data_IF_525196606032
#
_entry.id   IF_525196606032
#
_cell.length_a   1.000
_cell.length_b   1.000
_cell.length_c   1.000
_cell.angle_alpha   90.00
_cell.angle_beta   90.00
_cell.angle_gamma   90.00
#
_symmetry.space_group_name_H-M   'P 1'
#
loop_
_entity.id
_entity.type
_entity.pdbx_description
1 polymer ?
#
# COMPACT_ATOMS: atom_id res chain seq x y z
N UNK A 1 61.67 -9.38 -2.43
CA UNK A 1 61.01 -9.41 -4.08
C UNK A 1 59.27 -9.43 -3.53
N UNK A 2 59.32 -7.93 -4.05
CA UNK A 2 57.71 -7.47 -3.67
C UNK A 2 57.09 -7.95 -4.88
N UNK A 3 55.60 -8.30 -4.60
CA UNK A 3 54.55 -8.21 -5.10
C UNK A 3 53.84 -7.01 -5.39
N UNK A 4 53.67 -6.36 -6.69
CA UNK A 4 53.07 -5.17 -7.00
C UNK A 4 51.45 -5.41 -6.89
N UNK A 5 50.74 -4.93 -5.83
CA UNK A 5 49.27 -4.38 -5.95
C UNK A 5 48.69 -3.77 -6.97
N UNK A 6 47.98 -4.03 -8.10
CA UNK A 6 47.44 -3.03 -8.75
C UNK A 6 46.44 -2.62 -8.56
N UNK A 7 46.02 -1.35 -7.94
CA UNK A 7 44.60 -0.47 -7.62
C UNK A 7 44.38 -0.26 -9.00
N UNK A 8 43.02 -0.98 -9.52
CA UNK A 8 42.32 -0.04 -10.41
C UNK A 8 41.45 0.96 -9.93
N UNK A 9 41.45 2.31 -9.85
CA UNK A 9 40.59 3.39 -10.06
C UNK A 9 39.20 3.30 -10.36
N UNK A 10 38.19 2.87 -9.40
CA UNK A 10 36.78 3.26 -10.06
C UNK A 10 36.15 4.33 -9.73
N UNK A 11 35.78 4.66 -11.07
CA UNK A 11 35.75 6.80 -10.72
C UNK A 11 33.89 6.38 -10.18
N UNK A 12 34.08 7.15 -9.29
CA UNK A 12 32.33 7.69 -8.68
C UNK A 12 32.13 8.64 -9.02
N UNK A 13 31.52 8.73 -9.70
CA UNK A 13 30.75 10.28 -10.03
C UNK A 13 30.15 10.89 -9.01
N UNK A 14 30.65 12.25 -8.26
CA UNK A 14 29.69 12.82 -7.66
C UNK A 14 29.19 13.65 -8.18
N UNK A 15 27.51 13.68 -7.60
CA UNK A 15 26.32 14.84 -8.14
C UNK A 15 26.04 15.44 -6.71
N UNK A 16 27.07 16.63 -7.33
CA UNK A 16 27.12 17.95 -6.30
C UNK A 16 25.74 18.36 -5.78
N UNK A 17 25.23 18.27 -4.74
CA UNK A 17 24.17 19.23 -4.11
C UNK A 17 24.68 20.74 -3.75
N UNK A 18 24.30 21.54 -4.48
CA UNK A 18 24.27 22.50 -4.23
C UNK A 18 23.39 22.92 -2.61
N UNK A 19 23.82 23.03 -2.29
CA UNK A 19 22.87 23.84 -1.17
C UNK A 19 23.24 25.21 -0.79
N UNK A 20 21.70 25.48 -1.38
CA UNK A 20 21.51 27.11 -1.38
C UNK A 20 21.18 27.36 0.34
N UNK A 21 22.78 28.27 0.74
CA UNK A 21 22.00 28.74 2.15
C UNK A 21 21.14 29.59 2.02
N UNK A 22 19.72 29.50 2.95
CA UNK A 22 18.83 30.66 3.47
C UNK A 22 19.38 31.71 4.52
N UNK A 23 19.85 32.35 4.29
CA UNK A 23 20.12 33.66 5.05
C UNK A 23 18.61 34.56 6.22
N UNK A 24 18.87 34.41 7.25
CA UNK A 24 17.57 34.78 8.16
C UNK A 24 16.89 35.89 7.53
N UNK A 25 15.41 36.14 8.02
CA UNK A 25 15.17 37.55 7.36
C UNK A 25 15.48 38.39 8.62
N UNK A 26 16.10 39.54 8.78
CA UNK A 26 15.83 40.82 9.28
C UNK A 26 14.11 41.13 9.83
N UNK A 27 14.25 41.30 11.10
CA UNK A 27 12.87 41.73 11.39
C UNK A 27 13.01 43.13 11.63
N UNK A 28 11.99 43.74 10.68
CA UNK A 28 11.23 44.85 11.17
C UNK A 28 10.01 44.95 11.59
N UNK A 29 9.96 46.30 12.58
CA UNK A 29 8.70 46.48 13.01
C UNK A 29 7.67 47.00 12.13
N UNK A 30 6.37 46.34 11.55
CA UNK A 30 4.81 47.22 11.61
C UNK A 30 4.63 47.88 9.97
N UNK A 31 3.80 47.08 9.78
CA UNK A 31 3.22 47.97 8.96
C UNK A 31 1.74 46.37 8.70
N UNK A 32 0.13 47.21 9.04
CA UNK A 32 -0.67 45.83 8.93
C UNK A 32 -1.11 45.79 7.51
N UNK A 33 -0.84 44.24 7.35
CA UNK A 33 -1.29 44.05 5.91
C UNK A 33 -2.35 44.20 5.89
N UNK A 34 -3.34 44.18 5.09
CA UNK A 34 -4.52 43.65 5.33
C UNK A 34 -5.03 42.43 4.92
N UNK A 35 -6.45 41.95 5.51
CA UNK A 35 -7.27 40.83 5.52
C UNK A 35 -6.78 39.99 3.55
N UNK A 36 -5.83 38.65 4.37
CA UNK A 36 -5.36 38.09 3.29
C UNK A 36 -6.64 37.37 2.74
N UNK A 37 -6.65 37.80 1.24
CA UNK A 37 -7.71 36.80 0.77
C UNK A 37 -6.69 35.61 0.40
N UNK A 38 -7.36 34.74 1.11
CA UNK A 38 -7.19 32.87 1.17
C UNK A 38 -7.13 32.74 -0.26
N UNK A 39 -5.78 32.61 -0.73
CA UNK A 39 -5.61 31.80 -1.87
C UNK A 39 -5.91 30.51 -2.17
N UNK A 40 -6.52 30.29 -2.37
CA UNK A 40 -7.49 28.83 -2.89
C UNK A 40 -6.24 28.58 -3.74
N UNK A 41 -6.04 27.54 -3.59
CA UNK A 41 -5.28 26.31 -4.31
C UNK A 41 -5.73 26.05 -5.61
N UNK A 42 -5.49 26.02 -6.92
CA UNK A 42 -6.54 25.24 -7.87
C UNK A 42 -7.01 23.83 -7.22
N UNK A 43 -8.25 23.66 -7.42
CA UNK A 43 -8.60 22.37 -7.55
C UNK A 43 -7.90 21.08 -8.35
N UNK A 44 -7.48 19.98 -7.36
CA UNK A 44 -6.62 19.21 -7.96
C UNK A 44 -7.94 18.21 -8.88
N UNK A 45 -7.46 17.65 -9.68
CA UNK A 45 -8.03 16.66 -10.24
C UNK A 45 -7.30 15.25 -10.83
N UNK A 46 -7.79 14.22 -10.70
CA UNK A 46 -7.28 13.05 -11.00
C UNK A 46 -7.84 12.44 -12.27
N UNK A 47 -6.84 11.80 -13.49
CA UNK A 47 -7.40 11.45 -15.00
C UNK A 47 -7.11 9.86 -14.63
N UNK A 48 -7.94 9.14 -15.52
CA UNK A 48 -7.33 7.70 -15.68
C UNK A 48 -7.19 7.22 -17.07
N UNK A 49 -6.81 6.84 -17.74
CA UNK A 49 -6.23 6.25 -19.05
C UNK A 49 -6.97 4.84 -19.22
N UNK A 50 -8.13 4.90 -20.31
CA UNK A 50 -8.85 4.22 -20.59
C UNK A 50 -8.91 3.08 -21.53
N UNK A 51 -7.15 3.21 -22.25
CA UNK A 51 -6.80 2.84 -23.10
C UNK A 51 -7.00 3.50 -24.72
N UNK A 52 -8.00 4.30 -24.43
CA UNK A 52 -8.03 5.55 -26.24
C UNK A 52 -7.66 6.60 -25.14
N UNK A 53 -8.17 7.25 -24.43
CA UNK A 53 -7.89 8.34 -23.90
C UNK A 53 -7.99 8.64 -22.40
N UNK A 54 -7.96 10.18 -22.02
CA UNK A 54 -7.38 10.19 -20.24
C UNK A 54 -8.85 10.54 -20.51
N UNK A 55 -9.65 10.15 -19.17
CA UNK A 55 -11.25 10.44 -18.77
C UNK A 55 -10.85 10.85 -17.16
N UNK A 56 -11.16 12.33 -16.84
CA UNK A 56 -10.81 12.86 -15.60
C UNK A 56 -12.52 12.01 -14.65
N UNK A 57 -11.85 11.72 -13.75
CA UNK A 57 -12.67 10.96 -12.68
C UNK A 57 -13.34 11.25 -11.30
N UNK A 58 -12.39 12.43 -11.25
CA UNK A 58 -12.17 12.75 -9.29
C UNK A 58 -11.49 14.16 -10.16
N UNK A 59 -12.31 15.24 -8.69
CA UNK A 59 -11.72 16.37 -8.40
C UNK A 59 -11.84 16.82 -7.59
N UNK A 60 -11.09 17.83 -6.50
CA UNK A 60 -10.96 18.15 -4.68
C UNK A 60 -11.75 18.83 -4.28
N UNK A 61 -12.59 19.75 -5.39
CA UNK A 61 -13.93 20.86 -5.08
C UNK A 61 -14.99 19.81 -5.52
N UNK A 62 -15.20 18.82 -6.20
CA UNK A 62 -16.35 17.58 -6.43
C UNK A 62 -16.24 16.55 -5.29
N UNK A 63 -15.19 16.21 -4.91
CA UNK A 63 -14.69 15.10 -4.03
C UNK A 63 -16.19 14.73 -3.38
N UNK A 64 -16.74 12.70 -3.57
CA UNK A 64 -17.74 12.44 -2.81
C UNK A 64 -17.02 12.34 -1.38
N UNK A 65 -18.47 12.72 -0.45
CA UNK A 65 -18.37 12.74 1.17
C UNK A 65 -17.62 10.93 1.32
N UNK A 66 -18.64 10.06 0.77
CA UNK A 66 -18.85 8.59 0.60
C UNK A 66 -18.71 7.97 -0.55
N UNK A 67 -17.86 6.76 -0.49
CA UNK A 67 -18.12 5.91 -1.85
C UNK A 67 -18.96 4.69 -1.44
N UNK A 68 -20.07 4.63 -2.31
CA UNK A 68 -20.78 3.88 -1.92
C UNK A 68 -20.98 2.69 -3.70
N UNK A 69 -20.12 2.96 -4.20
CA UNK A 69 -19.60 1.70 -5.33
C UNK A 69 -18.54 2.06 -6.06
N UNK A 70 -17.52 0.90 -6.94
CA UNK A 70 -16.47 1.93 -7.72
C UNK A 70 -16.58 2.45 -8.38
N UNK A 71 -16.35 3.49 -9.21
CA UNK A 71 -16.08 4.39 -10.18
C UNK A 71 -16.26 3.69 -11.63
N UNK A 72 -17.00 3.97 -12.67
CA UNK A 72 -17.06 3.72 -14.09
C UNK A 72 -16.03 3.60 -14.54
N UNK A 73 -15.23 5.12 -14.86
CA UNK A 73 -14.18 5.04 -15.61
C UNK A 73 -13.33 4.02 -14.86
N UNK A 74 -12.58 3.97 -13.85
CA UNK A 74 -11.74 3.76 -12.81
C UNK A 74 -11.84 2.00 -13.69
N UNK A 75 -13.40 1.51 -13.46
CA UNK A 75 -13.97 0.15 -13.39
C UNK A 75 -13.93 -0.07 -14.95
N UNK A 76 -13.83 0.20 -15.67
CA UNK A 76 -13.86 0.35 -17.25
C UNK A 76 -11.95 0.14 -17.82
N UNK A 77 -11.07 0.84 -16.53
CA UNK A 77 -9.95 1.23 -17.14
C UNK A 77 -8.91 -0.02 -16.63
N UNK A 78 -9.58 -1.09 -15.88
CA UNK A 78 -8.66 -2.14 -14.67
C UNK A 78 -8.98 -2.97 -15.87
N UNK A 79 -7.89 -3.95 -15.70
CA UNK A 79 -8.27 -5.03 -16.61
C UNK A 79 -7.28 -6.11 -15.61
N UNK A 80 -8.42 -7.01 -14.98
CA UNK A 80 -8.23 -7.75 -13.93
C UNK A 80 -7.63 -8.89 -14.26
N UNK A 81 -6.63 -10.06 -14.15
CA UNK A 81 -5.56 -10.85 -14.45
C UNK A 81 -5.62 -11.52 -13.41
N UNK A 82 -5.85 -13.00 -13.32
CA UNK A 82 -6.27 -14.10 -12.61
C UNK A 82 -4.36 -14.40 -12.40
N UNK A 83 -3.91 -14.07 -11.09
CA UNK A 83 -2.93 -14.66 -10.42
C UNK A 83 -2.72 -15.70 -9.67
N UNK A 84 -4.21 -16.16 -9.15
CA UNK A 84 -4.33 -17.90 -8.61
C UNK A 84 -5.35 -17.47 -8.09
N UNK A 85 -6.65 -18.56 -7.48
CA UNK A 85 -7.82 -18.81 -7.14
C UNK A 85 -7.83 -18.21 -5.51
N UNK A 86 -8.40 -16.83 -6.03
CA UNK A 86 -8.94 -15.70 -4.72
C UNK A 86 -7.41 -14.87 -5.16
N UNK A 87 -7.20 -14.64 -6.21
CA UNK A 87 -6.46 -13.70 -6.32
C UNK A 87 -6.43 -12.79 -7.51
N UNK A 88 -6.66 -11.75 -7.06
CA UNK A 88 -6.51 -11.28 -8.70
C UNK A 88 -5.65 -9.93 -8.77
N UNK A 89 -5.15 -9.04 -9.74
CA UNK A 89 -4.44 -7.99 -9.92
C UNK A 89 -4.35 -7.52 -11.31
N UNK A 90 -4.41 -5.80 -11.32
CA UNK A 90 -4.37 -4.97 -12.46
C UNK A 90 -3.49 -3.84 -12.10
N UNK A 91 -3.55 -2.98 -13.31
CA UNK A 91 -2.96 -1.86 -13.47
C UNK A 91 -3.93 -0.67 -14.02
N UNK A 92 -3.35 0.18 -13.55
CA UNK A 92 -4.41 1.49 -14.22
C UNK A 92 -3.10 2.91 -14.07
N UNK A 93 -2.87 3.42 -15.38
CA UNK A 93 -2.63 4.54 -15.58
C UNK A 93 -2.92 5.99 -14.98
N UNK A 94 -3.08 6.48 -14.12
CA UNK A 94 -3.24 7.77 -13.63
C UNK A 94 -2.79 9.39 -13.95
N UNK A 95 -3.63 10.48 -14.17
CA UNK A 95 -2.75 11.73 -14.18
C UNK A 95 -3.26 12.25 -13.19
N UNK A 96 -2.69 13.36 -12.67
CA UNK A 96 -2.88 14.17 -12.02
C UNK A 96 -2.08 15.76 -11.32
N UNK A 97 -2.18 16.66 -10.85
CA UNK A 97 -1.28 17.43 -10.78
C UNK A 97 -0.11 17.54 -10.33
N UNK A 98 0.79 18.38 -10.25
CA UNK A 98 2.45 18.48 -9.96
C UNK A 98 3.25 17.17 -9.51
N UNK A 99 3.60 16.53 -9.03
CA UNK A 99 4.48 15.16 -8.39
C UNK A 99 3.37 13.91 -9.09
N UNK A 100 1.95 14.05 -8.78
CA UNK A 100 0.89 12.76 -9.41
C UNK A 100 0.42 13.35 -11.30
N UNK A 101 1.36 14.01 -11.87
CA UNK A 101 1.24 13.97 -13.39
C UNK A 101 1.56 13.08 -14.11
N UNK A 102 1.98 11.69 -13.68
CA UNK A 102 2.27 10.26 -14.11
C UNK A 102 2.07 9.41 -13.18
N UNK A 103 1.20 8.51 -12.46
CA UNK A 103 1.35 7.33 -11.92
C UNK A 103 0.38 5.79 -12.65
N UNK A 104 1.21 4.94 -12.14
CA UNK A 104 1.10 4.07 -12.46
C UNK A 104 -0.10 3.69 -10.92
N UNK A 105 -0.64 3.05 -10.82
CA UNK A 105 -1.92 2.25 -9.90
C UNK A 105 -1.99 0.59 -9.67
N UNK A 106 -1.08 -0.01 -9.02
CA UNK A 106 -0.86 -2.07 -8.63
C UNK A 106 -2.21 -1.91 -8.21
N UNK A 107 -3.23 -2.55 -8.34
CA UNK A 107 -4.19 -3.00 -7.45
C UNK A 107 -4.51 -4.70 -7.36
N UNK A 108 -3.99 -5.22 -6.09
CA UNK A 108 -4.44 -7.16 -5.66
C UNK A 108 -5.77 -6.69 -4.88
N UNK A 109 -7.07 -7.63 -5.34
CA UNK A 109 -7.88 -8.16 -4.66
C UNK A 109 -7.06 -9.43 -3.97
N UNK A 110 -8.14 -10.06 -2.73
CA UNK A 110 -7.72 -10.98 -2.78
C UNK A 110 -8.81 -11.53 -1.65
N UNK A 111 -9.71 -12.79 -2.07
CA UNK A 111 -10.77 -13.41 -1.10
C UNK A 111 -9.74 -14.26 -0.28
N UNK A 112 -10.06 -13.95 1.22
CA UNK A 112 -9.34 -14.49 2.31
C UNK A 112 -9.85 -15.86 2.82
N UNK A 113 -11.12 -16.32 2.10
CA UNK A 113 -12.46 -17.39 1.94
C UNK A 113 -11.03 -18.16 1.43
N UNK A 114 -10.43 -17.97 0.78
CA UNK A 114 -9.49 -19.24 -0.69
C UNK A 114 -8.19 -18.96 -0.42
N UNK A 115 -7.63 -18.04 -0.11
CA UNK A 115 -6.11 -17.96 0.28
C UNK A 115 -5.88 -17.68 2.12
N UNK A 116 -4.61 -18.30 1.92
CA UNK A 116 -4.25 -18.05 3.93
C UNK A 116 -3.64 -16.64 3.78
N UNK A 117 -3.39 -16.04 4.76
CA UNK A 117 -3.02 -14.80 5.27
C UNK A 117 -1.96 -14.71 6.48
N UNK A 118 -0.79 -14.58 6.10
CA UNK A 118 -0.07 -14.18 7.49
C UNK A 118 0.48 -12.75 7.46
N UNK A 119 1.48 -12.76 8.81
CA UNK A 119 2.25 -11.63 8.93
C UNK A 119 3.95 -12.21 8.86
N UNK A 120 4.53 -11.93 7.93
CA UNK A 120 6.15 -12.12 7.83
C UNK A 120 6.70 -11.07 8.50
N UNK A 121 7.38 -11.27 9.55
CA UNK A 121 8.40 -10.72 10.21
C UNK A 121 9.96 -10.77 10.15
N UNK A 122 10.74 -9.43 10.14
CA UNK A 122 12.30 -9.57 10.08
C UNK A 122 12.80 -8.81 11.44
N UNK A 123 11.87 -8.67 11.98
CA UNK A 123 12.33 -8.20 13.20
C UNK A 123 12.40 -9.38 13.82
N UNK A 124 13.20 -9.56 15.37
CA UNK A 124 13.01 -10.62 16.53
C UNK A 124 13.12 -9.49 17.76
N UNK A 125 12.70 -10.37 18.73
CA UNK A 125 12.02 -10.34 20.11
C UNK A 125 13.34 -9.13 20.53
N UNK A 126 14.88 -9.04 20.26
CA UNK A 126 15.63 -8.06 20.03
C UNK A 126 15.30 -6.62 19.25
N UNK A 127 14.18 -6.60 18.72
CA UNK A 127 14.10 -5.37 17.90
C UNK A 127 15.04 -4.76 17.03
N UNK A 128 15.78 -4.97 16.35
CA UNK A 128 16.90 -4.00 16.26
C UNK A 128 16.71 -3.87 14.28
N UNK A 129 16.22 -4.71 13.94
CA UNK A 129 16.55 -3.86 12.50
C UNK A 129 15.15 -4.32 11.84
N UNK A 130 14.79 -3.77 10.71
CA UNK A 130 13.81 -4.05 9.46
C UNK A 130 14.77 -4.80 8.20
N UNK A 131 14.04 -5.83 7.92
CA UNK A 131 15.16 -6.48 7.06
C UNK A 131 14.26 -7.09 6.11
N UNK A 132 13.07 -7.03 5.98
CA UNK A 132 11.96 -7.81 4.92
C UNK A 132 12.32 -6.74 3.44
N UNK A 133 12.22 -7.39 2.82
CA UNK A 133 11.95 -7.14 1.12
C UNK A 133 11.20 -7.92 0.35
N UNK A 134 10.48 -7.41 -0.72
CA UNK A 134 9.83 -8.51 -1.72
C UNK A 134 10.47 -9.28 -2.03
N UNK A 135 12.25 -9.28 -2.53
CA UNK A 135 12.94 -10.40 -3.04
C UNK A 135 13.00 -11.52 -1.70
N UNK A 136 12.81 -11.20 -0.69
CA UNK A 136 13.38 -11.93 0.43
C UNK A 136 11.59 -12.86 0.58
N UNK A 137 10.69 -12.56 0.29
CA UNK A 137 9.09 -13.15 0.30
C UNK A 137 9.37 -14.43 0.08
N UNK A 138 8.54 -15.63 0.81
CA UNK A 138 8.76 -17.17 0.48
C UNK A 138 8.34 -17.18 -0.99
N UNK A 139 9.00 -18.48 -1.35
CA UNK A 139 8.86 -18.54 -2.52
C UNK A 139 7.25 -19.00 -2.63
N UNK A 140 6.58 -19.93 -1.85
CA UNK A 140 5.29 -19.94 -2.22
C UNK A 140 4.68 -18.88 -1.49
N UNK A 141 5.01 -17.88 -1.54
CA UNK A 141 4.23 -16.72 -1.57
C UNK A 141 3.33 -16.26 -2.87
N UNK A 142 1.67 -16.59 -2.93
CA UNK A 142 1.36 -15.61 -4.45
C UNK A 142 1.37 -13.86 -4.21
N UNK A 143 0.93 -12.86 -2.99
CA UNK A 143 0.65 -11.80 -2.81
C UNK A 143 2.35 -11.84 -1.69
N UNK A 144 2.95 -10.78 -1.65
CA UNK A 144 3.38 -10.19 -0.24
C UNK A 144 3.59 -8.63 -0.56
N UNK A 145 3.55 -7.66 0.40
CA UNK A 145 3.41 -6.35 0.61
C UNK A 145 3.62 -5.56 2.01
N UNK A 146 4.36 -4.67 2.25
CA UNK A 146 4.64 -4.39 3.07
C UNK A 146 3.84 -3.70 3.99
N UNK A 147 3.17 -4.44 5.53
CA UNK A 147 2.55 -3.64 6.23
C UNK A 147 2.38 -2.58 7.55
N UNK A 148 1.77 -1.69 7.57
CA UNK A 148 1.76 -0.69 9.21
C UNK A 148 2.60 -0.15 8.70
N UNK A 149 2.69 0.91 9.53
CA UNK A 149 3.58 1.91 9.55
C UNK A 149 4.47 1.72 10.56
N UNK A 150 6.07 2.27 10.23
CA UNK A 150 7.37 2.06 10.71
C UNK A 150 7.91 3.96 11.88
N UNK A 151 8.17 3.69 12.55
CA UNK A 151 9.12 4.44 13.60
C UNK A 151 10.46 4.07 13.44
N UNK A 152 11.44 4.51 12.39
CA UNK A 152 12.24 3.80 11.98
C UNK A 152 12.85 2.45 11.72
N UNK A 153 12.70 1.26 12.42
CA UNK A 153 13.11 0.07 11.97
C UNK A 153 11.90 -0.52 12.83
N UNK A 154 11.54 -0.15 13.24
CA UNK A 154 10.48 -0.68 14.62
C UNK A 154 8.61 -0.38 13.85
N UNK A 155 7.70 -1.41 13.90
CA UNK A 155 6.24 -1.00 13.26
C UNK A 155 5.68 -0.13 14.49
N UNK A 156 4.69 0.42 14.29
CA UNK A 156 4.23 1.32 14.82
C UNK A 156 2.84 0.97 15.41
N UNK A 157 2.31 1.06 16.50
CA UNK A 157 0.78 0.56 17.06
C UNK A 157 1.13 -1.17 17.02
N UNK A 158 -0.44 -1.96 17.23
CA UNK A 158 -0.76 -2.79 17.49
C UNK A 158 -0.29 -3.84 16.27
N UNK A 159 0.79 -4.85 17.37
CA UNK A 159 0.73 -6.15 16.38
C UNK A 159 1.15 -7.61 17.11
N UNK A 160 0.32 -8.75 16.64
CA UNK A 160 -0.16 -9.32 16.44
C UNK A 160 0.24 -10.96 15.81
N UNK A 161 0.97 -11.82 16.42
CA UNK A 161 2.15 -12.62 15.86
C UNK A 161 1.63 -14.14 16.18
N UNK A 162 0.97 -15.21 15.22
CA UNK A 162 0.34 -16.48 15.98
C UNK A 162 -0.14 -16.39 17.21
N UNK A 163 -1.32 -15.48 17.55
CA UNK A 163 -1.72 -14.99 18.52
C UNK A 163 -1.14 -14.44 19.45
N UNK A 164 0.42 -13.98 19.72
CA UNK A 164 0.93 -12.90 20.45
C UNK A 164 0.72 -11.99 20.12
N UNK A 165 0.65 -11.14 21.40
CA UNK A 165 0.82 -9.84 20.99
C UNK A 165 2.41 -9.07 21.13
N UNK A 166 3.11 -8.57 20.51
CA UNK A 166 4.36 -8.12 20.03
C UNK A 166 4.35 -6.61 21.01
N UNK A 167 3.35 -5.51 20.35
CA UNK A 167 3.35 -4.31 20.33
C UNK A 167 1.64 -4.18 20.81
N UNK A 168 1.53 -3.38 21.76
CA UNK A 168 0.15 -2.63 22.46
C UNK A 168 0.15 -1.76 21.17
N UNK A 169 -1.44 -1.73 21.28
CA UNK A 169 -2.12 -0.73 20.41
C UNK A 169 -1.89 0.76 20.28
N UNK A 170 -1.21 1.09 18.97
CA UNK A 170 -0.74 3.02 19.04
C UNK A 170 -2.13 3.87 19.37
N UNK A 171 -1.97 5.24 19.90
CA UNK A 171 -2.59 5.93 19.88
C UNK A 171 -3.09 6.96 19.08
N UNK A 172 -4.24 7.15 18.16
CA UNK A 172 -4.60 8.22 16.97
C UNK A 172 -6.01 7.98 16.48
N UNK A 173 -6.33 9.20 16.38
CA UNK A 173 -8.15 9.51 15.66
C UNK A 173 -8.17 8.74 14.55
N UNK A 174 -7.72 8.60 13.63
CA UNK A 174 -7.28 7.66 12.38
C UNK A 174 -6.83 6.40 12.11
N UNK A 175 -6.43 6.11 13.28
CA UNK A 175 -5.72 4.46 13.09
C UNK A 175 -6.56 3.32 13.09
N UNK A 176 -6.43 2.62 12.10
CA UNK A 176 -7.19 0.96 12.14
C UNK A 176 -6.04 -0.12 12.24
N UNK A 177 -6.85 -0.89 12.90
CA UNK A 177 -6.08 -2.02 12.90
C UNK A 177 -6.32 -3.15 11.58
N UNK A 178 -6.22 -3.76 11.17
CA UNK A 178 -6.14 -4.99 10.02
C UNK A 178 -6.19 -6.53 11.13
N UNK A 179 -7.03 -6.86 11.11
CA UNK A 179 -7.44 -8.32 12.08
C UNK A 179 -6.87 -9.23 11.17
N UNK A 180 -6.33 -10.89 11.21
CA UNK A 180 -6.80 -11.99 10.80
C UNK A 180 -7.16 -12.50 12.01
N UNK A 181 -8.20 -13.40 11.85
CA UNK A 181 -8.77 -14.41 13.27
C UNK A 181 -7.54 -15.53 13.04
N UNK A 182 -8.44 -16.48 13.79
CA UNK A 182 -7.77 -17.68 13.84
C UNK A 182 -8.64 -19.01 13.01
N UNK A 183 -9.76 -17.99 11.93
CA UNK A 183 -10.54 -18.59 11.09
C UNK A 183 -10.15 -18.31 9.58
N UNK A 184 -8.93 -17.27 9.82
CA UNK A 184 -8.63 -16.57 8.78
C UNK A 184 -9.61 -16.04 8.27
N UNK A 185 -10.28 -15.17 9.01
CA UNK A 185 -11.67 -14.34 8.85
C UNK A 185 -11.23 -12.61 8.61
N UNK A 186 -11.21 -12.17 7.94
CA UNK A 186 -10.55 -10.36 8.33
C UNK A 186 -11.65 -9.23 8.58
N UNK A 187 -10.79 -8.67 10.15
CA UNK A 187 -12.02 -8.05 10.40
C UNK A 187 -11.18 -6.71 10.26
N UNK A 188 -12.02 -5.40 10.48
CA UNK A 188 -11.59 -4.06 11.29
C UNK A 188 -11.77 -3.47 12.33
N UNK A 189 -10.80 -2.61 13.00
CA UNK A 189 -11.27 -2.12 14.59
C UNK A 189 -10.43 -0.90 14.54
N UNK A 190 -11.47 0.20 14.67
CA UNK A 190 -11.36 1.78 14.88
C UNK A 190 -10.50 1.97 15.99
N UNK A 191 -9.65 3.44 16.32
CA UNK A 191 -9.84 3.53 17.90
C UNK A 191 -10.20 3.16 18.75
N UNK A 192 -11.69 3.67 18.84
CA UNK A 192 -12.34 2.83 20.04
C UNK A 192 -12.15 1.35 20.42
N UNK A 193 -12.31 0.86 19.15
CA UNK A 193 -12.61 -0.85 19.62
C UNK A 193 -11.04 -1.12 19.99
N UNK A 194 -9.76 -0.60 19.13
CA UNK A 194 -8.83 -0.91 20.00
C UNK A 194 -8.50 -0.45 21.18
N UNK A 195 -8.76 0.45 22.42
CA UNK A 195 -9.12 0.53 23.76
C UNK A 195 -9.72 -0.25 24.61
N UNK A 196 -10.49 -1.64 23.79
CA UNK A 196 -11.43 -2.71 24.21
C UNK A 196 -10.41 -3.58 24.49
N UNK A 197 -9.86 -4.61 25.32
CA UNK A 197 -9.38 -5.38 25.57
C UNK A 197 -10.06 -6.96 25.17
N UNK A 198 -11.45 -7.12 24.95
CA UNK A 198 -12.20 -7.80 24.78
C UNK A 198 -12.21 -7.95 23.43
N UNK A 199 -11.97 -6.86 22.74
CA UNK A 199 -12.03 -6.67 21.02
C UNK A 199 -11.01 -7.67 20.27
N UNK A 200 -9.71 -7.26 21.38
CA UNK A 200 -8.36 -8.10 21.28
C UNK A 200 -8.30 -9.45 21.15
N UNK A 201 -8.84 -10.65 21.68
CA UNK A 201 -9.12 -11.72 21.93
C UNK A 201 -9.60 -12.26 20.13
N UNK A 202 -8.66 -13.79 20.76
CA UNK A 202 -9.08 -14.77 19.41
C UNK A 202 -8.28 -14.58 18.27
N UNK A 203 -7.16 -13.27 18.14
CA UNK A 203 -6.45 -12.68 16.92
C UNK A 203 -5.43 -13.54 16.79
N UNK A 204 -5.39 -13.87 15.46
CA UNK A 204 -4.04 -14.81 15.12
C UNK A 204 -3.12 -14.10 14.61
N UNK A 205 -3.72 -13.00 13.76
CA UNK A 205 -2.13 -12.15 13.47
C UNK A 205 -3.26 -10.52 13.24
N UNK A 206 -2.21 -9.08 13.52
CA UNK A 206 -2.87 -8.32 13.55
C UNK A 206 -1.87 -7.52 13.18
N UNK A 207 -2.00 -5.78 12.34
CA UNK A 207 -1.77 -4.47 12.25
C UNK A 207 -2.29 -3.52 12.64
N UNK A 208 -1.85 -2.69 12.90
CA UNK A 208 -2.17 -1.06 13.24
C UNK A 208 -1.70 -0.26 11.87
N UNK A 209 -2.18 0.37 11.68
CA UNK A 209 -1.54 1.93 10.57
C UNK A 209 -2.17 2.71 10.79
N UNK A 210 -2.35 3.84 9.83
CA UNK A 210 -2.93 5.25 9.79
C UNK A 210 -2.40 6.10 8.40
N UNK A 211 -2.78 7.14 8.30
CA UNK A 211 -4.20 7.27 8.51
C UNK A 211 -5.67 6.13 7.90
N UNK A 212 -6.60 5.98 8.71
CA UNK A 212 -7.96 5.22 8.05
C UNK A 212 -7.94 6.55 6.37
N UNK A 213 -8.20 5.95 5.48
CA UNK A 213 -8.82 6.72 4.37
C UNK A 213 -10.01 6.64 4.46
N UNK A 214 -10.86 5.68 4.54
CA UNK A 214 -12.16 5.61 4.19
C UNK A 214 -12.54 4.59 5.68
N UNK A 215 -13.89 5.00 6.46
CA UNK A 215 -14.10 4.00 7.42
C UNK A 215 -15.21 3.57 7.37
N UNK A 216 -15.94 2.54 7.92
CA UNK A 216 -16.71 1.18 7.61
C UNK A 216 -17.85 2.20 6.75
N UNK A 217 -18.36 1.90 5.68
CA UNK A 217 -19.62 2.29 4.46
C UNK A 217 -18.99 3.56 3.30
N UNK A 218 -17.36 3.39 3.48
CA UNK A 218 -16.98 4.11 2.64
C UNK A 218 -17.13 5.62 2.94
N UNK A 219 -17.28 6.22 4.14
CA UNK A 219 -16.82 7.07 4.30
C UNK A 219 -15.52 7.95 4.38
N UNK A 220 -15.62 9.21 3.96
CA UNK A 220 -14.24 9.43 3.58
C UNK A 220 -13.80 10.77 5.31
N UNK A 221 -13.15 10.41 5.80
CA UNK A 221 -12.93 10.98 7.31
C UNK A 221 -12.81 12.52 6.82
N UNK A 222 -13.23 13.19 7.94
CA UNK A 222 -13.13 14.74 7.52
C UNK A 222 -11.85 15.64 7.77
N UNK A 223 -11.00 14.79 8.52
CA UNK A 223 -9.40 15.22 8.50
C UNK A 223 -8.95 15.09 6.96
N UNK A 224 -9.67 13.74 6.47
CA UNK A 224 -9.00 14.22 4.80
C UNK A 224 -9.36 15.09 3.86
N UNK A 225 -10.45 15.76 4.30
CA UNK A 225 -11.39 16.65 3.43
C UNK A 225 -10.75 18.07 3.42
N UNK A 226 -9.99 18.87 4.81
CA UNK A 226 -9.90 19.87 5.33
C UNK A 226 -8.20 20.12 5.61
N UNK A 227 -7.26 21.21 5.56
CA UNK A 227 -6.16 20.96 6.50
C UNK A 227 -6.23 21.51 7.55
N UNK A 228 -5.13 20.76 8.08
CA UNK A 228 -4.65 21.61 9.69
C UNK A 228 -5.64 20.62 10.79
N UNK A 229 -6.25 19.36 10.59
CA UNK A 229 -6.68 18.18 11.29
C UNK A 229 -5.66 17.56 11.53
N UNK A 230 -4.08 17.09 11.51
CA UNK A 230 -3.01 16.45 11.76
C UNK A 230 -2.86 15.90 11.28
N UNK A 231 -3.30 15.94 9.69
CA UNK A 231 -2.56 15.08 8.59
C UNK A 231 -2.28 16.03 7.95
N UNK A 232 -1.18 15.94 6.67
CA UNK A 232 -0.25 16.15 5.61
C UNK A 232 -1.21 16.05 4.40
N UNK A 233 -2.38 16.57 3.88
CA UNK A 233 -2.98 16.18 3.20
C UNK A 233 -3.01 16.71 1.71
N UNK A 234 -1.64 18.40 2.00
CA UNK A 234 -0.95 18.31 0.87
C UNK A 234 0.05 17.50 -0.04
N UNK A 235 0.95 16.98 1.40
CA UNK A 235 2.08 16.18 0.87
C UNK A 235 1.62 15.18 0.14
N UNK A 236 2.53 15.21 -0.90
CA UNK A 236 2.66 14.08 -2.28
C UNK A 236 3.30 13.21 -1.86
N UNK A 237 3.12 11.70 -2.19
CA UNK A 237 4.13 10.68 -2.10
C UNK A 237 3.72 9.88 -2.65
N UNK A 238 4.18 8.55 -3.17
CA UNK A 238 3.79 6.90 -3.34
C UNK A 238 3.09 6.55 -2.49
N UNK A 239 2.26 5.83 -2.45
CA UNK A 239 1.46 5.72 -1.48
C UNK A 239 0.75 3.93 -1.50
N UNK A 240 0.51 3.45 -0.65
CA UNK A 240 0.61 2.12 -0.34
C UNK A 240 -1.02 1.68 0.64
N UNK A 241 -1.86 1.15 0.59
CA UNK A 241 -3.14 1.05 1.25
C UNK A 241 -3.69 -0.33 1.36
N UNK A 242 -4.52 -0.17 2.20
CA UNK A 242 -5.30 -1.82 2.09
C UNK A 242 -6.71 -1.46 2.25
N UNK A 243 -8.08 -2.27 2.02
CA UNK A 243 -9.20 -1.57 1.73
C UNK A 243 -9.64 -3.12 2.25
N UNK A 244 -11.19 -2.98 2.87
CA UNK A 244 -12.46 -3.96 2.47
C UNK A 244 -13.16 -3.72 1.38
N UNK A 245 -13.12 -4.42 0.25
CA UNK A 245 -14.28 -4.93 -0.82
C UNK A 245 -15.50 -4.79 -0.11
N UNK A 246 -16.60 -4.30 -0.76
CA UNK A 246 -18.40 -4.67 -0.37
C UNK A 246 -18.84 -6.39 -0.23
N UNK A 247 -18.39 -7.35 -1.12
CA UNK A 247 -17.85 -8.68 -0.77
C UNK A 247 -17.25 -9.56 -0.23
N UNK A 248 -16.18 -8.54 1.04
CA UNK A 248 -15.41 -9.14 1.77
C UNK A 248 -13.94 -9.54 1.17
N UNK A 249 -13.61 -9.39 -0.05
CA UNK A 249 -12.48 -9.51 -0.34
C UNK A 249 -11.32 -8.49 -0.05
N UNK A 250 -10.09 -8.32 0.19
CA UNK A 250 -9.10 -7.49 0.31
C UNK A 250 -8.71 -6.56 -0.88
N UNK A 251 -8.67 -5.18 -0.54
CA UNK A 251 -8.32 -4.71 -1.82
C UNK A 251 -6.54 -3.67 -1.61
N UNK A 252 -5.71 -4.23 -2.16
CA UNK A 252 -4.76 -3.50 -1.87
C UNK A 252 -3.87 -2.54 -3.31
N UNK A 253 -3.80 -1.73 -2.84
CA UNK A 253 -3.28 -0.80 -3.73
C UNK A 253 -1.93 0.10 -3.21
N UNK A 254 -0.97 0.05 -4.80
CA UNK A 254 0.18 0.27 -4.79
C UNK A 254 0.48 1.36 -5.79
N UNK A 255 0.93 2.73 -5.12
CA UNK A 255 0.90 3.68 -6.11
C UNK A 255 2.21 3.40 -6.80
N UNK A 256 2.96 4.05 -7.98
CA UNK A 256 4.17 4.23 -8.25
C UNK A 256 3.97 5.26 -9.00
N UNK A 257 5.59 5.93 -9.46
CA UNK A 257 5.81 7.16 -10.33
C UNK A 257 5.78 6.32 -11.89
N UNK A 258 5.22 6.99 -13.27
CA UNK A 258 5.12 6.08 -14.29
C UNK A 258 5.79 6.87 -15.15
N UNK A 259 7.10 7.76 -14.94
CA UNK A 259 8.05 8.12 -16.02
C UNK A 259 9.05 7.66 -16.53
N UNK A 260 9.90 7.28 -17.74
CA UNK A 260 11.15 6.92 -18.27
C UNK A 260 11.27 5.13 -17.52
N UNK A 261 10.12 4.31 -17.60
CA UNK A 261 10.52 3.26 -17.98
C UNK A 261 10.10 2.99 -16.15
N UNK A 262 10.38 1.70 -15.63
CA UNK A 262 10.28 0.77 -14.01
C UNK A 262 11.69 1.26 -13.00
N UNK A 263 12.40 2.06 -13.82
CA UNK A 263 13.70 2.58 -13.16
C UNK A 263 13.50 3.23 -12.16
N UNK A 264 12.36 4.32 -12.56
CA UNK A 264 12.30 5.69 -11.68
C UNK A 264 10.63 5.63 -10.56
N UNK A 265 10.31 4.33 -10.94
CA UNK A 265 9.07 3.70 -10.45
C UNK A 265 9.56 4.00 -8.78
N UNK A 266 10.97 3.41 -8.31
CA UNK A 266 10.38 4.26 -6.88
C UNK A 266 10.66 5.14 -6.43
N UNK A 267 10.35 6.07 -7.55
CA UNK A 267 11.03 7.70 -6.62
C UNK A 267 9.79 7.81 -6.25
N UNK A 268 9.50 8.19 -4.95
CA UNK A 268 7.95 8.50 -4.19
C UNK A 268 7.51 9.69 -3.97
N UNK A 269 7.04 9.81 -5.70
CA UNK A 269 6.21 10.68 -6.06
C UNK A 269 4.97 10.47 -6.51
N UNK A 270 3.96 10.69 -6.26
CA UNK A 270 2.59 10.27 -6.30
C UNK A 270 1.23 11.20 -5.64
N UNK A 271 0.27 10.66 -5.22
CA UNK A 271 -0.91 11.20 -5.03
C UNK A 271 -0.66 12.06 -3.35
N UNK A 272 -1.61 12.83 -3.46
CA UNK A 272 -1.71 13.59 -1.62
C UNK A 272 -2.79 12.71 -0.90
N UNK A 273 -3.08 12.37 0.42
CA UNK A 273 -3.87 11.48 1.03
C UNK A 273 -5.04 11.48 0.89
N UNK A 274 -5.66 12.82 0.35
CA UNK A 274 -7.52 12.34 -0.32
C UNK A 274 -7.69 12.10 -1.54
N UNK A 275 -6.33 12.82 -2.31
CA UNK A 275 -6.49 11.66 -3.53
C UNK A 275 -6.34 10.43 -3.72
N UNK A 276 -4.95 9.60 -2.91
CA UNK A 276 -5.43 8.43 -2.71
C UNK A 276 -7.08 7.55 -2.37
N UNK A 277 -7.24 8.45 -1.09
CA UNK A 277 -8.36 7.73 -0.34
C UNK A 277 -9.48 7.64 -1.28
N UNK A 278 -9.56 8.45 -2.37
CA UNK A 278 -10.43 8.81 -3.69
C UNK A 278 -10.27 7.18 -4.46
N UNK A 279 -8.88 7.04 -4.97
CA UNK A 279 -8.63 6.01 -6.00
C UNK A 279 -9.04 4.59 -5.34
N UNK A 280 -8.90 4.52 -3.49
CA UNK A 280 -9.14 3.02 -3.05
C UNK A 280 -10.44 3.01 -3.20
N UNK A 281 -11.35 4.07 -2.70
CA UNK A 281 -12.97 4.11 -2.87
C UNK A 281 -13.45 4.21 -4.28
N UNK A 282 -13.25 4.59 -5.54
CA UNK A 282 -12.95 4.59 -6.72
C UNK A 282 -13.09 3.36 -7.41
N UNK A 283 -11.76 2.52 -6.58
CA UNK A 283 -11.82 0.56 -6.87
C UNK A 283 -12.44 -0.01 -5.96
N UNK A 284 -13.80 0.46 -5.42
CA UNK A 284 -14.67 0.04 -4.67
C UNK A 284 -14.39 -0.53 -2.89
N UNK A 285 -13.40 0.27 -2.41
CA UNK A 285 -13.02 0.12 -1.18
C UNK A 285 -14.34 0.75 -0.48
N UNK A 286 -14.98 -0.11 0.79
CA UNK A 286 -15.81 0.66 1.84
C UNK A 286 -14.99 0.57 3.30
N UNK A 287 -14.25 0.39 3.26
CA UNK A 287 -13.33 0.80 4.08
C UNK A 287 -11.71 0.87 4.40
N UNK A 288 -10.84 1.44 4.46
CA UNK A 288 -9.71 1.68 3.96
C UNK A 288 -8.36 2.60 4.76
N UNK A 289 -7.36 1.83 4.85
CA UNK A 289 -6.16 2.38 5.94
C UNK A 289 -4.87 2.92 4.82
N UNK A 290 -3.93 3.15 5.09
CA UNK A 290 -2.91 3.53 4.34
C UNK A 290 -1.69 2.65 5.20
N UNK A 291 -0.85 2.32 4.46
CA UNK A 291 0.20 1.99 4.75
C UNK A 291 1.24 2.64 4.57
N UNK A 292 2.64 2.30 4.85
CA UNK A 292 3.92 3.02 5.05
C UNK A 292 4.16 2.61 3.38
N UNK A 293 4.18 3.76 2.53
CA UNK A 293 4.00 4.02 1.30
C UNK A 293 5.64 4.55 1.04
N UNK A 294 6.06 5.60 0.05
CA UNK A 294 6.92 6.55 -0.26
C UNK A 294 8.13 5.75 -0.58
N UNK A 295 9.04 5.68 -0.41
CA UNK A 295 10.23 4.52 0.19
C UNK A 295 10.20 3.32 0.26
N UNK A 296 9.27 3.33 0.67
CA UNK A 296 9.13 2.15 2.02
C UNK A 296 8.35 0.89 0.85
N UNK A 297 7.23 1.77 0.27
CA UNK A 297 6.46 0.90 -0.57
C UNK A 297 6.85 -0.50 -1.55
N UNK A 298 6.45 -1.42 -1.22
CA UNK A 298 6.50 -2.63 -1.92
C UNK A 298 5.83 -3.84 -1.68
N UNK A 299 5.65 -4.43 -3.23
CA UNK A 299 4.72 -5.52 -3.69
C UNK A 299 5.51 -6.22 -4.32
N UNK A 300 4.47 -7.66 -4.47
CA UNK A 300 5.41 -9.10 -5.47
C UNK A 300 3.37 -9.79 -5.51
N UNK A 301 3.40 -10.11 -6.62
CA UNK A 301 2.42 -10.96 -7.21
C UNK A 301 2.89 -11.99 -7.66
N UNK A 302 2.75 -13.14 -7.84
CA UNK A 302 3.40 -14.44 -8.60
C UNK A 302 1.90 -15.20 -9.03
N UNK A 303 1.89 -15.35 -10.39
CA UNK A 303 1.13 -15.79 -11.29
C UNK A 303 1.45 -17.52 -11.21
N UNK A 304 0.26 -18.50 -11.18
CA UNK A 304 0.14 -19.70 -11.02
C UNK A 304 1.00 -20.55 -12.08
N UNK A 305 1.45 -19.69 -13.41
CA UNK A 305 2.34 -19.85 -14.78
C UNK A 305 4.06 -19.59 -14.11
N UNK A 306 3.82 -19.26 -12.48
CA UNK A 306 5.37 -19.01 -12.53
C UNK A 306 5.89 -17.27 -12.81
N UNK A 307 5.00 -16.60 -13.34
CA UNK A 307 5.76 -15.47 -13.70
C UNK A 307 5.47 -14.60 -12.41
N UNK A 308 6.50 -13.66 -11.73
CA UNK A 308 6.47 -12.75 -10.74
C UNK A 308 6.57 -11.34 -11.26
N UNK A 309 5.71 -10.61 -10.61
CA UNK A 309 5.87 -9.14 -10.62
C UNK A 309 6.10 -8.70 -9.33
N UNK A 310 7.52 -7.86 -9.20
CA UNK A 310 7.62 -7.38 -7.96
C UNK A 310 8.10 -5.50 -8.08
N UNK A 311 7.23 -4.92 -7.47
CA UNK A 311 7.41 -3.53 -6.98
C UNK A 311 8.84 -3.50 -5.74
N UNK A 312 9.59 -3.03 -6.31
CA UNK A 312 10.51 -2.87 -4.74
C UNK A 312 10.47 -1.67 -4.51
N UNK A 313 10.62 -1.57 -2.82
CA UNK A 313 10.88 -0.29 -2.36
C UNK A 313 11.90 0.28 -2.54
N UNK A 314 12.88 1.64 -1.79
CA UNK A 314 14.08 1.88 -1.79
C UNK A 314 14.57 1.15 -0.50
N UNK A 315 13.97 0.86 0.85
CA UNK A 315 14.04 0.44 1.76
C UNK A 315 13.76 -1.00 2.16
N UNK A 316 14.65 -1.70 3.67
CA UNK A 316 14.20 -2.40 4.13
C UNK A 316 12.95 -2.50 4.93
N UNK A 317 12.04 -3.35 5.32
CA UNK A 317 10.99 -2.87 6.42
C UNK A 317 10.59 -3.72 7.47
N UNK A 318 10.01 -3.66 8.46
CA UNK A 318 10.07 -4.86 9.68
C UNK A 318 9.05 -5.63 9.76
N UNK A 319 7.87 -6.02 8.56
CA UNK A 319 7.01 -6.82 8.40
C UNK A 319 6.21 -6.53 6.93
N UNK A 320 5.44 -7.74 6.67
CA UNK A 320 4.65 -7.29 5.26
C UNK A 320 3.37 -8.93 5.60
N UNK A 321 2.38 -8.78 4.98
CA UNK A 321 1.16 -9.42 5.09
C UNK A 321 1.43 -10.32 3.95
N UNK A 322 1.09 -11.85 3.73
CA UNK A 322 1.71 -13.01 2.77
C UNK A 322 0.42 -13.53 2.47
N UNK A 323 0.16 -13.65 1.32
CA UNK A 323 -1.26 -14.55 0.68
C UNK A 323 -0.21 -15.41 0.02
N UNK A 324 -1.24 -16.90 0.84
CA UNK A 324 -0.82 -18.59 0.51
C UNK A 324 -1.65 -19.28 -0.11
N UNK A 325 -1.22 -19.83 -1.05
CA UNK A 325 -2.53 -21.05 -1.37
C UNK A 325 -3.02 -21.67 0.16
N UNK A 326 -4.37 -22.19 0.09
CA UNK A 326 -4.76 -22.95 0.87
C UNK A 326 -4.17 -24.31 1.12
N UNK A 327 -3.74 -24.83 2.02
CA UNK A 327 -3.12 -25.99 1.96
C UNK A 327 -3.92 -27.29 2.03
N UNK A 328 -5.27 -27.57 1.79
CA UNK A 328 -6.41 -27.97 1.65
C UNK A 328 -6.83 -28.18 0.43
N UNK A 329 -6.50 -26.95 -0.38
CA UNK A 329 -6.83 -27.04 -2.05
C UNK A 329 -5.72 -27.09 -2.74
N UNK A 330 -6.07 -28.11 -3.35
CA UNK A 330 -4.64 -28.78 -4.79
C UNK A 330 -5.11 -27.36 -5.48
N UNK A 331 -5.61 -26.29 -5.89
CA UNK A 331 -5.87 -25.65 -6.92
C UNK A 331 -4.81 -24.54 -7.20
N UNK A 332 -3.86 -24.74 -5.92
CA UNK A 332 -2.71 -23.86 -6.46
C UNK A 332 -1.51 -24.38 -6.42
N UNK A 333 -0.69 -25.92 -6.88
CA UNK A 333 0.11 -25.99 -7.13
C UNK A 333 -0.09 -26.71 -8.66
N UNK A 334 0.75 -26.60 -9.30
CA UNK A 334 0.47 -26.85 -10.84
C UNK A 334 1.17 -27.88 -11.24
N UNK A 335 2.04 -28.49 -10.69
CA UNK A 335 3.02 -29.95 -10.36
C UNK A 335 1.69 -30.50 -9.85
N UNK A 336 0.66 -30.44 -8.73
CA UNK A 336 -0.39 -31.40 -8.63
C UNK A 336 -1.55 -31.36 -9.77
N UNK A 337 -1.38 -30.50 -10.19
CA UNK A 337 -3.34 -30.81 -11.01
C UNK A 337 -2.73 -31.23 -12.28
N UNK A 338 -0.82 -31.16 -12.99
CA UNK A 338 -0.29 -32.45 -13.93
C UNK A 338 -0.48 -33.69 -13.44
N UNK A 339 -0.21 -34.04 -12.31
CA UNK A 339 -0.21 -34.79 -12.07
C UNK A 339 -1.75 -36.18 -11.69
N UNK A 340 -2.68 -35.24 -10.82
CA UNK A 340 -4.09 -35.18 -10.84
C UNK A 340 -4.68 -35.73 -12.38
N UNK A 341 -4.05 -34.94 -13.13
CA UNK A 341 -4.52 -34.92 -14.63
C UNK A 341 -4.23 -36.22 -15.58
N UNK A 342 -2.72 -36.17 -15.05
CA UNK A 342 -2.30 -38.25 -16.15
C UNK A 342 -2.87 -38.70 -15.29
N UNK A 343 -3.23 -39.17 -13.73
CA UNK A 343 -3.76 -39.96 -12.78
C UNK A 343 -5.32 -39.88 -14.07
N UNK A 344 -6.28 -39.62 -13.98
CA UNK A 344 -7.23 -39.25 -14.60
C UNK A 344 -7.70 -40.14 -16.04
N UNK A 345 -6.73 -39.36 -16.60
CA UNK A 345 -6.35 -40.25 -17.95
C UNK A 345 -5.64 -41.17 -18.18
N UNK A 346 -5.10 -41.96 -16.87
CA UNK A 346 -4.89 -43.50 -17.01
C UNK A 346 -5.72 -44.26 -16.65
N UNK A 347 -6.98 -43.53 -16.06
CA UNK A 347 -8.17 -44.43 -15.98
C UNK A 347 -9.07 -44.27 -16.80
N UNK A 348 -9.17 -43.75 -18.18
CA UNK A 348 -9.94 -44.09 -19.08
C UNK A 348 -9.04 -45.04 -20.53
N UNK A 349 -8.09 -45.46 -20.15
CA UNK A 349 -7.47 -46.70 -20.83
C UNK A 349 -7.27 -47.91 -20.66
#
# INVERSE_FOLDING_TARGET
MPFGAVYRATRVAAIALVAVAATPPRTEPGLLSPAGSTSSLPPSALSVWTGRAWREWWRSDAAPDRWTAPHDAIADAIQWKRAADGVEWGELRLAGAGEARRLRAVAVRIDPRLVRLRLDTAFTAGGERAAWTVEGARADAIVAVNVGQFIRTLPWGWVVLDGREFLAPGRGPLSTAVVVDSSGGVRWIGPDGLADPAVRRGVAAAFQSYPTLLTANGDVPDALRSPGRGIDVEHRDARLGIGALADGRLLIVLTRFDAFGESLGSIPFGPTIPEFAALMGALGARQAVALDGGISGQMLVREQNGTTHAWRGMRRVPMALVAFCHPERDVCHPERQRLSSRAAARDLL
#
